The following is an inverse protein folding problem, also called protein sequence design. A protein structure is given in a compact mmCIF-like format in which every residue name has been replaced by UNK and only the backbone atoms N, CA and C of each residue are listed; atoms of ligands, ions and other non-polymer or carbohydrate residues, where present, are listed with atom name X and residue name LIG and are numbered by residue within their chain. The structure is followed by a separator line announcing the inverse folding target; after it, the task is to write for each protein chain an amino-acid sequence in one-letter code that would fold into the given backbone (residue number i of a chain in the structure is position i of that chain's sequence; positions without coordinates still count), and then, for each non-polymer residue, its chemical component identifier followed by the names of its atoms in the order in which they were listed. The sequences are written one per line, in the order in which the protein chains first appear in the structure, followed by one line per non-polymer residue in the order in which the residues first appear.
data_IF_570718846110
#
_entry.id   IF_570718846110
#
_cell.length_a   1.000
_cell.length_b   1.000
_cell.length_c   1.000
_cell.angle_alpha   90.00
_cell.angle_beta   90.00
_cell.angle_gamma   90.00
#
_symmetry.space_group_name_H-M   'P 1'
#
loop_
_entity.id
_entity.type
_entity.pdbx_description
1 polymer ?
#
# COMPACT_ATOMS: atom_id res chain seq x y z
N UNK A 1 -2.53 -0.25 30.79
CA UNK A 1 -2.73 -0.30 29.57
C UNK A 1 -3.64 -0.01 28.46
N UNK A 2 -3.90 1.34 28.21
CA UNK A 2 -5.65 1.03 26.86
C UNK A 2 -5.32 -0.04 25.98
N UNK A 3 -6.52 -0.50 26.22
CA UNK A 3 -6.93 -1.75 24.55
C UNK A 3 -7.52 -1.15 24.18
N UNK A 4 -7.14 -1.64 22.79
CA UNK A 4 -8.14 -1.50 21.27
C UNK A 4 -8.24 -2.36 20.67
N UNK A 5 -9.75 -2.81 20.00
CA UNK A 5 -10.30 -3.63 19.00
C UNK A 5 -9.75 -3.87 17.66
N UNK A 6 -8.66 -4.32 16.83
CA UNK A 6 -8.15 -4.36 15.72
C UNK A 6 -8.79 -4.95 15.04
N UNK A 7 -8.90 -4.98 14.07
CA UNK A 7 -10.80 -5.47 13.23
C UNK A 7 -9.49 -6.31 12.03
N UNK A 8 -8.21 -5.83 11.89
CA UNK A 8 -7.41 -6.49 10.91
C UNK A 8 -6.89 -7.75 11.55
N UNK A 9 -6.77 -8.14 12.63
CA UNK A 9 -6.02 -9.18 13.36
C UNK A 9 -7.24 -9.65 14.69
N UNK A 10 -8.75 -9.33 14.37
CA UNK A 10 -10.05 -10.11 14.95
C UNK A 10 -9.70 -10.12 16.25
N UNK A 11 -8.72 -9.45 16.79
CA UNK A 11 -8.69 -9.09 18.09
C UNK A 11 -8.77 -7.68 19.09
N UNK A 12 -8.58 -7.84 20.43
CA UNK A 12 -8.00 -6.80 20.91
C UNK A 12 -6.28 -7.09 21.21
N UNK A 13 -6.18 -5.88 21.20
CA UNK A 13 -4.49 -5.59 21.91
C UNK A 13 -4.05 -4.60 22.50
N UNK A 14 -3.03 -4.40 22.99
CA UNK A 14 -2.24 -3.18 23.62
C UNK A 14 -2.25 -1.99 22.59
N UNK A 15 -2.59 -0.88 23.53
CA UNK A 15 -2.18 -0.04 22.40
C UNK A 15 -2.32 1.62 23.49
N UNK A 16 -1.23 2.41 23.50
CA UNK A 16 -1.27 3.57 24.52
C UNK A 16 -1.83 4.82 24.46
N UNK A 17 -2.71 5.23 22.91
CA UNK A 17 -2.80 5.68 22.52
C UNK A 17 -4.68 5.52 22.54
N UNK A 18 -5.39 7.06 23.06
CA UNK A 18 -6.80 6.65 23.09
C UNK A 18 -6.82 6.17 21.40
N UNK A 19 -8.62 5.37 21.35
CA UNK A 19 -8.60 4.87 19.77
C UNK A 19 -9.07 6.78 19.04
N UNK A 20 -8.15 7.23 18.14
CA UNK A 20 -8.42 8.31 17.38
C UNK A 20 -9.00 7.66 15.87
N UNK A 21 -10.09 7.39 15.95
CA UNK A 21 -10.80 7.02 14.89
C UNK A 21 -11.28 8.57 14.23
N UNK A 22 -10.88 9.17 12.93
CA UNK A 22 -11.80 10.38 12.61
C UNK A 22 -12.81 9.74 11.86
N UNK A 23 -13.65 11.11 11.84
CA UNK A 23 -15.01 10.66 10.82
C UNK A 23 -15.15 10.69 9.88
N UNK A 24 -13.91 10.77 9.09
CA UNK A 24 -13.47 10.12 8.01
C UNK A 24 -12.26 9.74 7.47
N UNK A 25 -11.20 9.02 7.09
CA UNK A 25 -10.45 8.23 7.44
C UNK A 25 -10.02 7.87 5.93
N UNK A 26 -8.75 8.31 5.40
CA UNK A 26 -8.10 8.07 4.26
C UNK A 26 -7.89 6.86 4.31
N UNK A 27 -7.92 6.27 2.80
CA UNK A 27 -7.59 4.68 2.73
C UNK A 27 -7.47 4.80 0.87
N UNK A 28 -6.47 3.71 0.64
CA UNK A 28 -6.58 4.09 -0.32
C UNK A 28 -6.28 1.88 -0.66
N UNK A 29 -6.35 2.13 -2.09
CA UNK A 29 -6.39 0.43 -2.59
C UNK A 29 -5.30 0.39 -4.20
N UNK A 30 -4.74 -0.37 -3.70
CA UNK A 30 -3.38 -1.04 -4.85
C UNK A 30 -3.62 -2.08 -5.34
N UNK A 31 -3.90 -2.25 -6.87
CA UNK A 31 -3.76 -3.44 -7.37
C UNK A 31 -2.52 -3.87 -8.10
N UNK A 32 -1.60 -4.83 -7.65
CA UNK A 32 -0.55 -5.41 -7.60
C UNK A 32 -0.44 -5.42 -8.91
N UNK A 33 -1.61 -6.24 -9.91
CA UNK A 33 -1.75 -7.59 -10.61
C UNK A 33 -1.11 -6.47 -12.18
N UNK A 34 -1.17 -4.94 -11.93
CA UNK A 34 -1.24 -4.19 -12.34
C UNK A 34 0.15 -3.13 -12.63
N UNK A 35 0.96 -3.34 -11.59
CA UNK A 35 1.98 -2.77 -11.33
C UNK A 35 3.31 -3.09 -12.69
N UNK A 36 3.68 -2.33 -13.42
CA UNK A 36 4.58 -2.17 -13.78
C UNK A 36 6.13 -2.06 -13.97
N UNK A 37 6.08 -1.58 -12.29
CA UNK A 37 7.55 -0.71 -11.98
C UNK A 37 8.17 -0.28 -12.45
N UNK A 38 7.54 1.17 -13.57
CA UNK A 38 7.88 2.03 -13.94
C UNK A 38 8.45 3.38 -13.49
N UNK A 39 8.16 3.60 -12.23
CA UNK A 39 8.90 4.69 -10.65
C UNK A 39 8.39 5.93 -11.21
N UNK A 40 7.08 6.20 -12.26
CA UNK A 40 6.41 7.09 -12.26
C UNK A 40 6.07 8.07 -10.78
N UNK A 41 5.28 7.28 -10.60
CA UNK A 41 4.61 7.22 -9.08
C UNK A 41 5.81 8.20 -7.79
N UNK A 42 6.96 7.04 -7.81
CA UNK A 42 8.44 7.82 -7.26
C UNK A 42 8.60 9.04 -7.35
N UNK A 43 9.18 9.41 -8.73
CA UNK A 43 9.09 10.51 -9.58
C UNK A 43 8.44 11.87 -9.10
N UNK A 44 7.69 11.61 -9.40
CA UNK A 44 5.95 12.22 -8.98
C UNK A 44 6.03 12.98 -7.72
N UNK A 45 6.54 12.00 -6.76
CA UNK A 45 6.50 12.36 -5.16
C UNK A 45 7.93 12.93 -4.84
N UNK A 46 8.61 12.51 -5.40
CA UNK A 46 10.16 13.11 -5.17
C UNK A 46 10.12 14.55 -5.33
N UNK A 47 9.41 14.87 -6.91
CA UNK A 47 9.89 16.42 -7.56
C UNK A 47 8.72 17.02 -6.70
N UNK A 48 7.53 17.04 -6.44
CA UNK A 48 6.67 17.72 -5.34
C UNK A 48 7.06 17.93 -3.99
N UNK A 49 7.69 16.81 -2.81
CA UNK A 49 7.49 16.81 -1.62
C UNK A 49 9.08 16.39 -1.00
N UNK A 50 9.51 16.05 -2.07
CA UNK A 50 11.16 15.30 -1.16
C UNK A 50 12.08 15.66 -1.91
N UNK A 51 12.30 17.16 -3.18
CA UNK A 51 13.81 17.55 -3.80
C UNK A 51 14.78 18.25 -3.03
N UNK A 52 14.12 18.77 -1.56
CA UNK A 52 14.65 19.82 -0.41
C UNK A 52 16.14 19.44 -0.60
N UNK A 53 16.97 20.22 0.43
CA UNK A 53 18.18 19.63 0.43
C UNK A 53 17.86 18.80 2.12
N UNK A 54 19.23 17.51 2.17
CA UNK A 54 18.40 16.35 2.98
C UNK A 54 17.24 15.24 2.93
N UNK A 55 16.98 15.45 1.46
CA UNK A 55 15.81 14.66 1.15
C UNK A 55 16.10 13.47 -0.11
N UNK A 56 17.86 13.89 -0.56
CA UNK A 56 18.46 12.94 -1.55
C UNK A 56 17.54 11.57 -1.20
N UNK A 57 17.57 10.63 0.13
CA UNK A 57 17.47 9.01 0.20
C UNK A 57 15.91 9.03 0.45
N UNK A 58 14.89 10.57 0.41
CA UNK A 58 13.83 10.17 0.87
C UNK A 58 12.67 9.79 -0.16
N UNK A 59 12.30 8.53 -0.47
CA UNK A 59 11.54 8.36 -0.84
C UNK A 59 10.24 7.65 -0.27
N UNK A 60 9.47 8.77 -0.06
CA UNK A 60 8.16 9.09 0.26
C UNK A 60 7.04 7.59 -0.13
N UNK A 61 6.76 7.65 -1.53
CA UNK A 61 6.71 7.01 -2.47
C UNK A 61 7.59 5.79 -3.12
N UNK A 62 7.73 4.80 -2.92
CA UNK A 62 8.64 3.73 -3.74
C UNK A 62 7.95 2.56 -4.55
N UNK A 63 8.79 1.71 -5.65
CA UNK A 63 8.15 0.31 -5.85
C UNK A 63 9.39 -0.17 -5.80
N UNK A 64 9.09 -1.61 -4.77
CA UNK A 64 9.91 -2.65 -4.84
C UNK A 64 9.77 -3.99 -5.63
N UNK A 65 10.38 -4.55 -5.84
CA UNK A 65 10.45 -5.66 -6.48
C UNK A 65 10.39 -6.86 -5.06
N UNK A 66 9.34 -7.91 -5.48
CA UNK A 66 9.39 -8.70 -4.03
C UNK A 66 9.44 -10.65 -5.06
N UNK A 67 9.98 -11.05 -4.00
CA UNK A 67 10.56 -11.22 -2.84
C UNK A 67 12.04 -10.40 -2.59
N UNK A 68 12.74 -10.37 -3.89
CA UNK A 68 14.34 -9.92 -3.77
C UNK A 68 14.37 -8.32 -3.21
N UNK A 69 14.11 -7.20 -3.75
CA UNK A 69 13.92 -5.87 -4.09
C UNK A 69 13.18 -5.31 -2.33
N UNK A 70 13.91 -5.01 -1.59
CA UNK A 70 13.21 -3.91 -0.71
C UNK A 70 13.78 -2.47 -0.25
N UNK A 71 13.24 -1.49 -0.17
CA UNK A 71 13.69 -0.02 1.07
C UNK A 71 13.12 0.58 1.98
N UNK A 72 13.59 0.09 2.82
CA UNK A 72 15.30 -0.17 3.46
C UNK A 72 15.28 -1.37 2.67
N UNK A 73 16.65 -2.13 2.68
CA UNK A 73 16.98 -3.56 2.45
C UNK A 73 16.36 -4.37 3.56
N UNK A 74 15.40 -5.40 3.15
CA UNK A 74 15.30 -6.56 4.30
C UNK A 74 14.19 -6.02 5.38
N UNK A 75 13.65 -4.83 5.46
CA UNK A 75 12.87 -4.26 6.00
C UNK A 75 12.04 -5.36 6.89
N UNK A 76 11.20 -5.81 5.81
CA UNK A 76 10.09 -6.77 6.37
C UNK A 76 10.47 -8.03 6.80
N UNK A 77 11.90 -8.94 6.36
CA UNK A 77 12.38 -9.64 6.94
C UNK A 77 12.51 -9.57 8.25
N UNK A 78 13.24 -8.57 8.63
CA UNK A 78 13.76 -7.77 10.11
C UNK A 78 13.00 -7.94 10.69
N UNK A 79 11.82 -7.00 10.43
CA UNK A 79 10.41 -6.98 11.39
C UNK A 79 9.94 -8.26 12.25
N UNK A 80 9.77 -9.22 11.21
CA UNK A 80 9.14 -10.24 11.20
C UNK A 80 10.00 -11.14 11.91
N UNK A 81 11.38 -11.19 11.66
CA UNK A 81 12.09 -12.17 12.60
C UNK A 81 12.25 -11.57 14.26
N UNK A 82 11.94 -10.42 14.71
CA UNK A 82 11.90 -9.67 15.91
C UNK A 82 10.36 -9.35 16.39
N UNK A 83 9.30 -10.23 15.71
CA UNK A 83 8.06 -10.37 16.26
C UNK A 83 7.90 -11.59 16.79
N UNK A 84 8.95 -12.23 16.77
CA UNK A 84 8.79 -14.05 17.14
C UNK A 84 7.53 -14.65 16.38
N UNK A 85 7.21 -15.90 16.63
CA UNK A 85 6.44 -17.11 16.32
C UNK A 85 4.98 -15.95 15.90
N UNK A 86 4.47 -16.13 14.18
CA UNK A 86 3.58 -15.76 14.42
C UNK A 86 2.09 -16.85 13.81
N UNK A 87 1.53 -16.74 14.63
CA UNK A 87 0.07 -17.64 14.69
C UNK A 87 -1.35 -17.11 14.05
N UNK A 88 -1.87 -17.47 13.22
CA UNK A 88 -4.05 -17.52 13.10
C UNK A 88 -4.23 -18.81 13.28
N UNK A 89 -5.11 -18.44 13.71
CA UNK A 89 -6.37 -19.23 14.16
C UNK A 89 -8.01 -18.22 13.03
N UNK A 90 -7.67 -19.36 11.97
CA UNK A 90 -8.89 -18.69 10.75
C UNK A 90 -8.39 -17.00 10.42
N UNK A 91 -9.19 -15.86 10.61
CA UNK A 91 -8.97 -14.46 10.63
C UNK A 91 -8.47 -13.70 11.94
N UNK A 92 -7.98 -14.47 12.72
CA UNK A 92 -7.77 -14.07 14.27
C UNK A 92 -6.26 -14.51 13.95
N UNK A 93 -5.58 -13.20 14.59
CA UNK A 93 -4.23 -13.35 15.41
C UNK A 93 -4.04 -13.85 16.46
N UNK A 94 -3.05 -14.59 16.98
CA UNK A 94 -2.95 -15.53 18.20
C UNK A 94 -1.39 -14.66 18.68
N UNK A 95 -0.49 -14.39 17.56
CA UNK A 95 0.50 -13.75 17.75
C UNK A 95 0.67 -12.60 18.43
N UNK A 96 2.00 -12.04 18.81
CA UNK A 96 1.81 -10.72 19.56
C UNK A 96 2.08 -10.03 18.74
N UNK A 97 1.65 -8.43 18.41
CA UNK A 97 2.29 -7.53 17.89
C UNK A 97 3.24 -7.02 18.34
N UNK A 98 3.43 -5.70 17.13
CA UNK A 98 4.70 -4.84 17.99
C UNK A 98 4.38 -4.25 19.17
N UNK A 99 3.80 -3.75 19.50
CA UNK A 99 2.99 -3.06 21.06
C UNK A 99 3.49 -3.88 21.75
N UNK A 100 2.79 -5.45 22.15
CA UNK A 100 3.23 -6.62 22.96
C UNK A 100 4.43 -7.20 23.21
N UNK A 101 5.22 -7.51 21.86
CA UNK A 101 6.57 -8.00 21.71
C UNK A 101 8.17 -7.17 21.89
N UNK A 102 7.41 -5.81 22.73
CA UNK A 102 8.31 -4.80 23.26
C UNK A 102 9.64 -5.49 24.02
N UNK A 103 10.94 -5.44 23.93
CA UNK A 103 11.34 -5.61 24.50
C UNK A 103 11.06 -5.20 25.77
N UNK A 104 11.75 -5.29 27.42
CA UNK A 104 11.52 -4.89 29.07
C UNK A 104 12.31 -3.30 28.77
N UNK A 105 11.65 -2.64 29.11
CA UNK A 105 12.13 -1.16 29.31
C UNK A 105 11.47 -0.23 27.68
N UNK A 106 11.22 -0.96 26.49
CA UNK A 106 10.71 -0.69 25.33
C UNK A 106 9.18 -0.10 25.59
N UNK A 107 8.64 0.82 24.58
CA UNK A 107 7.35 0.35 24.00
C UNK A 107 6.78 -0.37 23.24
N UNK A 108 8.07 -0.15 22.12
CA UNK A 108 7.50 -0.40 20.72
C UNK A 108 8.69 -1.49 20.27
N UNK A 109 8.35 -2.58 19.93
CA UNK A 109 9.35 -3.87 18.97
C UNK A 109 9.75 -2.53 17.54
N UNK A 110 10.82 -2.17 17.72
CA UNK A 110 11.42 -1.71 16.24
C UNK A 110 12.97 -1.55 15.87
N UNK A 111 13.53 -1.36 15.26
CA UNK A 111 14.73 -1.11 14.91
C UNK A 111 15.44 -0.20 14.54
N UNK A 112 16.49 0.48 14.22
CA UNK A 112 16.74 1.77 13.26
C UNK A 112 17.62 1.31 11.77
N UNK A 113 17.12 1.48 10.84
CA UNK A 113 17.49 1.10 9.49
C UNK A 113 19.27 1.56 9.57
N UNK A 114 20.23 1.13 9.04
CA UNK A 114 21.59 1.83 8.77
C UNK A 114 21.42 2.50 7.53
N UNK A 115 22.73 3.63 7.27
CA UNK A 115 22.89 3.95 6.27
C UNK A 115 22.68 3.61 4.57
N UNK A 116 23.59 2.46 4.90
CA UNK A 116 23.43 1.37 3.58
C UNK A 116 22.53 0.46 3.16
N UNK A 117 21.53 0.71 4.12
CA UNK A 117 19.70 -0.11 3.54
C UNK A 117 19.16 0.95 2.98
N UNK A 118 19.33 2.19 2.95
CA UNK A 118 19.25 3.49 2.14
C UNK A 118 19.50 3.59 1.08
N UNK A 119 20.71 2.77 0.83
CA UNK A 119 22.30 3.45 -0.16
C UNK A 119 21.28 3.53 -1.84
N UNK A 120 20.53 2.36 -2.21
CA UNK A 120 20.56 1.22 -2.97
C UNK A 120 18.58 1.97 -2.78
N UNK A 121 17.65 2.46 -3.13
CA UNK A 121 16.76 2.45 -3.42
C UNK A 121 16.18 2.02 -4.28
N UNK A 122 15.20 1.06 -4.28
CA UNK A 122 14.32 0.13 -5.52
C UNK A 122 15.16 -0.39 -6.00
N UNK A 123 16.10 -1.13 -5.80
CA UNK A 123 16.75 -1.90 -6.19
C UNK A 123 16.01 -3.59 -6.40
N UNK A 124 15.53 -3.79 -7.78
CA UNK A 124 15.14 -4.66 -7.96
C UNK A 124 16.27 -5.87 -8.58
N UNK A 125 17.30 -6.01 -8.18
CA UNK A 125 18.67 -6.62 -8.70
C UNK A 125 18.20 -8.07 -7.55
N UNK A 126 17.85 -9.11 -8.63
CA UNK A 126 17.52 -10.53 -8.67
C UNK A 126 19.19 -10.97 -8.25
N UNK A 127 19.33 -11.30 -7.26
CA UNK A 127 20.62 -11.87 -6.99
C UNK A 127 20.78 -13.18 -7.72
N UNK A 128 19.57 -13.50 -8.03
CA UNK A 128 19.78 -15.16 -9.49
C UNK A 128 20.22 -14.14 -10.58
N UNK A 129 20.18 -13.07 -10.57
CA UNK A 129 20.47 -12.81 -12.48
C UNK A 129 21.77 -13.00 -12.42
N UNK A 130 23.02 -13.04 -11.56
CA UNK A 130 24.17 -12.72 -11.43
C UNK A 130 24.57 -14.10 -11.65
N UNK A 131 23.71 -15.30 -11.31
CA UNK A 131 24.43 -16.35 -10.92
C UNK A 131 23.53 -17.03 -12.36
N UNK A 132 22.65 -16.70 -13.22
CA UNK A 132 22.52 -16.64 -15.11
C UNK A 132 23.46 -15.95 -15.39
N UNK A 133 23.45 -15.05 -15.46
CA UNK A 133 24.91 -14.69 -16.15
C UNK A 133 26.52 -15.30 -16.05
N UNK A 134 26.36 -15.96 -14.90
CA UNK A 134 27.49 -16.85 -14.67
C UNK A 134 27.66 -18.24 -15.46
N UNK A 135 26.58 -18.35 -16.19
CA UNK A 135 26.45 -19.49 -16.88
C UNK A 135 26.29 -20.60 -16.06
N UNK A 136 26.10 -20.76 -15.05
CA UNK A 136 25.79 -21.72 -14.35
C UNK A 136 24.03 -21.78 -14.44
N UNK A 137 23.56 -22.84 -15.13
CA UNK A 137 22.06 -23.05 -15.11
C UNK A 137 21.52 -24.04 -13.75
N UNK A 138 21.36 -23.35 -12.71
CA UNK A 138 20.60 -24.26 -11.47
C UNK A 138 19.37 -23.97 -11.59
N UNK A 139 19.10 -25.57 -12.23
CA UNK A 139 17.86 -26.08 -12.13
C UNK A 139 17.27 -25.34 -10.58
N UNK A 140 16.48 -24.31 -10.40
CA UNK A 140 16.01 -23.79 -9.20
C UNK A 140 14.82 -24.88 -8.77
N UNK A 141 14.63 -25.55 -7.89
CA UNK A 141 13.82 -26.67 -7.27
C UNK A 141 12.50 -25.72 -7.41
N UNK A 142 11.92 -24.83 -7.19
CA UNK A 142 10.60 -23.80 -7.46
C UNK A 142 10.78 -22.83 -8.35
N UNK A 143 9.50 -22.64 -8.71
CA UNK A 143 9.16 -21.64 -10.21
C UNK A 143 9.74 -20.31 -9.29
N UNK A 144 10.57 -19.67 -10.56
CA UNK A 144 10.52 -18.01 -9.96
C UNK A 144 9.40 -17.31 -10.05
N UNK A 145 9.17 -16.60 -9.26
CA UNK A 145 8.30 -15.38 -9.00
C UNK A 145 8.63 -14.54 -8.61
N UNK A 146 8.14 -13.42 -9.20
CA UNK A 146 8.04 -11.80 -8.80
C UNK A 146 6.92 -10.96 -8.64
N UNK A 147 6.95 -10.11 -7.64
CA UNK A 147 6.08 -8.67 -8.41
C UNK A 147 6.48 -7.65 -7.61
N UNK A 148 5.52 -6.50 -8.17
CA UNK A 148 6.33 -5.00 -7.71
C UNK A 148 5.38 -4.52 -6.66
N UNK A 149 5.65 -4.29 -5.58
CA UNK A 149 4.88 -3.66 -4.52
C UNK A 149 5.10 -1.92 -4.32
N UNK A 150 4.34 -1.46 -4.56
CA UNK A 150 4.26 -0.11 -4.80
C UNK A 150 3.85 0.57 -3.32
N UNK A 151 4.83 1.28 -2.26
CA UNK A 151 4.45 1.71 -1.19
C UNK A 151 4.53 3.13 -0.97
N UNK A 152 3.82 3.55 -0.11
CA UNK A 152 3.61 4.85 0.37
C UNK A 152 3.52 4.50 2.33
N UNK A 153 3.16 5.61 2.89
CA UNK A 153 3.22 5.77 4.30
C UNK A 153 1.26 5.03 4.50
N UNK A 154 1.34 4.25 5.13
CA UNK A 154 -0.14 3.71 5.24
C UNK A 154 -0.96 4.52 6.49
N UNK A 155 -0.42 5.38 6.65
CA UNK A 155 -1.39 6.89 7.42
C UNK A 155 -2.33 5.54 8.14
N UNK A 156 -1.57 5.13 9.61
CA UNK A 156 -2.33 3.69 10.17
C UNK A 156 -3.29 4.30 11.25
N UNK A 157 -4.03 3.63 11.61
CA UNK A 157 -5.30 3.57 12.66
C UNK A 157 -4.39 3.64 14.07
N UNK A 158 -3.67 2.66 14.20
CA UNK A 158 -2.68 2.90 15.48
C UNK A 158 -1.19 2.95 15.05
N UNK A 159 -0.81 4.09 14.52
CA UNK A 159 0.55 4.58 14.39
C UNK A 159 1.30 4.42 15.73
N UNK A 160 2.78 3.47 15.07
CA UNK A 160 3.67 3.28 15.97
C UNK A 160 4.57 4.31 16.09
N UNK A 161 4.59 4.93 14.85
CA UNK A 161 5.38 6.73 14.85
C UNK A 161 4.93 7.21 16.00
N UNK A 162 3.55 7.37 16.29
CA UNK A 162 2.93 8.37 17.04
C UNK A 162 3.19 8.26 18.37
N UNK A 163 3.03 6.79 18.22
CA UNK A 163 3.51 6.02 19.89
C UNK A 163 4.35 6.15 20.47
N UNK A 164 5.73 6.25 19.25
CA UNK A 164 7.27 6.11 20.20
C UNK A 164 7.53 7.76 20.23
N UNK A 165 6.77 8.67 19.18
CA UNK A 165 7.24 10.16 19.05
C UNK A 165 7.12 10.93 20.89
N UNK A 166 8.32 10.72 22.18
CA UNK A 166 8.76 10.84 23.11
C UNK A 166 8.22 12.84 23.19
N UNK A 167 8.10 13.41 22.06
CA UNK A 167 7.54 15.03 22.11
C UNK A 167 6.68 15.33 21.53
N UNK A 168 5.67 13.89 21.15
CA UNK A 168 4.30 14.13 20.40
C UNK A 168 3.88 14.69 19.64
N UNK A 169 5.36 14.98 18.53
CA UNK A 169 5.26 15.95 17.58
C UNK A 169 4.25 15.41 16.54
N UNK A 170 4.27 13.90 16.64
CA UNK A 170 3.16 12.87 15.45
C UNK A 170 1.78 13.09 15.98
N UNK A 171 0.82 13.79 15.25
CA UNK A 171 -0.49 13.19 14.96
C UNK A 171 -1.22 13.00 14.04
N UNK A 172 -2.57 12.76 14.17
CA UNK A 172 -3.68 12.44 13.41
C UNK A 172 -4.66 13.13 13.25
N UNK A 173 -4.83 13.72 11.87
CA UNK A 173 -5.85 14.73 11.58
C UNK A 173 -7.21 14.05 11.83
N UNK A 174 -8.03 15.40 12.49
CA UNK A 174 -9.31 14.82 12.28
C UNK A 174 -10.20 14.95 11.62
N UNK A 175 -10.15 15.82 10.24
CA UNK A 175 -10.53 15.40 9.06
C UNK A 175 -10.48 14.75 8.38
N UNK A 176 -9.36 13.87 8.08
CA UNK A 176 -9.14 12.67 7.00
C UNK A 176 -8.60 11.37 7.87
N UNK A 177 -7.91 11.25 9.06
CA UNK A 177 -7.19 10.45 9.63
C UNK A 177 -5.66 10.26 9.51
N UNK A 178 -5.13 11.67 8.39
CA UNK A 178 -3.72 11.41 7.70
C UNK A 178 -2.78 11.56 9.40
N UNK A 179 -1.87 10.75 8.89
CA UNK A 179 -1.21 11.02 9.91
C UNK A 179 0.40 11.62 9.61
N UNK A 180 0.31 13.14 10.32
CA UNK A 180 1.53 14.07 9.96
C UNK A 180 2.57 14.18 11.17
N UNK A 181 3.52 14.94 10.62
CA UNK A 181 4.52 15.63 11.96
C UNK A 181 4.61 17.06 11.91
N UNK A 182 4.67 17.55 13.56
CA UNK A 182 4.71 19.14 13.34
C UNK A 182 6.13 19.49 13.66
N UNK A 183 6.45 19.82 12.23
CA UNK A 183 7.88 19.88 12.19
C UNK A 183 8.50 21.15 13.45
N UNK A 184 7.60 21.84 13.99
CA UNK A 184 8.31 23.09 14.84
C UNK A 184 8.50 22.10 16.38
N UNK A 185 7.50 21.06 16.79
CA UNK A 185 7.79 20.71 17.78
C UNK A 185 8.66 19.33 17.75
N UNK A 186 8.78 18.72 16.44
CA UNK A 186 10.02 17.83 16.06
C UNK A 186 11.55 18.21 16.70
N UNK A 187 12.22 17.29 17.40
CA UNK A 187 13.23 17.01 18.17
C UNK A 187 14.31 16.23 17.60
N UNK A 188 14.27 15.55 16.31
CA UNK A 188 15.21 14.66 15.47
C UNK A 188 15.68 13.46 16.53
N UNK A 189 14.53 13.07 17.63
CA UNK A 189 14.76 11.88 17.74
C UNK A 189 14.91 10.65 17.51
N UNK A 190 14.52 10.56 16.05
CA UNK A 190 14.37 9.38 15.52
C UNK A 190 13.61 7.92 15.86
N UNK A 191 12.92 7.84 16.76
CA UNK A 191 12.05 6.87 17.52
C UNK A 191 10.63 6.70 16.47
N UNK A 192 9.88 7.75 15.83
CA UNK A 192 9.50 7.44 14.70
C UNK A 192 9.82 6.48 13.65
N UNK A 193 11.34 6.98 13.34
CA UNK A 193 11.74 5.92 12.36
C UNK A 193 11.94 4.61 13.04
N UNK A 194 12.55 4.24 14.04
CA UNK A 194 12.60 3.41 14.75
C UNK A 194 11.77 2.00 14.50
N UNK A 195 10.23 2.87 15.33
CA UNK A 195 9.01 2.36 15.33
C UNK A 195 8.12 1.86 14.00
N UNK A 196 8.60 2.42 13.20
CA UNK A 196 7.37 1.97 11.95
C UNK A 196 8.15 1.07 11.52
N UNK A 197 7.68 0.06 11.26
CA UNK A 197 7.84 -1.46 10.84
C UNK A 197 7.71 -1.28 9.37
N UNK A 198 7.11 -0.43 9.11
CA UNK A 198 7.13 -0.56 7.26
C UNK A 198 8.38 0.61 6.88
N UNK A 199 9.26 1.11 7.92
CA UNK A 199 9.97 1.85 7.74
C UNK A 199 9.78 3.25 6.30
N UNK A 200 8.32 4.08 6.30
CA UNK A 200 7.99 4.88 5.57
C UNK A 200 8.29 6.57 6.57
N UNK A 201 9.03 6.22 7.35
CA UNK A 201 9.19 7.80 8.40
C UNK A 201 11.02 8.10 8.45
N UNK A 202 11.68 9.40 8.07
CA UNK A 202 12.83 9.34 7.66
C UNK A 202 13.17 10.31 8.45
N UNK A 203 14.62 10.41 8.66
CA UNK A 203 15.21 11.91 9.57
C UNK A 203 15.81 12.58 8.63
N UNK A 204 15.49 14.15 8.38
CA UNK A 204 16.65 14.70 7.38
C UNK A 204 17.88 15.16 8.33
N UNK A 205 18.88 14.74 8.04
CA UNK A 205 20.17 15.04 8.19
C UNK A 205 20.63 16.46 8.63
N UNK A 206 19.63 17.30 7.58
CA UNK A 206 20.47 18.89 7.74
C UNK A 206 19.49 19.88 7.89
N UNK A 207 18.13 18.85 8.27
CA UNK A 207 16.58 20.01 8.87
C UNK A 207 16.65 19.67 10.52
N UNK A 208 17.43 18.54 10.85
CA UNK A 208 17.55 17.74 12.31
C UNK A 208 16.11 17.90 12.30
N UNK A 209 15.33 17.14 11.62
CA UNK A 209 14.01 16.79 11.98
C UNK A 209 13.40 15.64 11.31
N UNK A 210 12.43 14.92 11.37
CA UNK A 210 12.20 13.89 10.64
C UNK A 210 10.76 14.08 9.76
N UNK A 211 10.65 13.59 9.11
CA UNK A 211 9.86 14.06 7.60
C UNK A 211 8.71 12.20 6.96
N UNK A 212 8.09 12.08 6.83
CA UNK A 212 6.91 11.10 6.08
C UNK A 212 6.26 11.64 5.16
N UNK A 213 5.61 10.80 4.37
CA UNK A 213 4.42 11.12 3.32
C UNK A 213 3.00 11.74 4.29
N UNK A 214 2.75 13.24 3.64
CA UNK A 214 1.75 13.46 4.08
C UNK A 214 -0.11 13.40 3.31
N UNK A 215 0.10 12.22 2.76
CA UNK A 215 -1.07 11.56 1.98
C UNK A 215 -1.40 12.94 1.18
N UNK A 216 -0.66 14.05 0.60
CA UNK A 216 -0.89 14.74 -0.29
C UNK A 216 -2.54 15.97 0.29
N UNK A 217 -2.52 15.64 1.39
CA UNK A 217 -3.52 16.23 2.13
C UNK A 217 -4.49 17.68 0.91
N UNK A 218 -2.72 18.91 1.14
CA UNK A 218 -3.43 19.64 0.49
C UNK A 218 -4.05 19.67 -1.06
N UNK A 219 -3.72 18.58 -1.64
CA UNK A 219 -4.58 17.87 -2.56
C UNK A 219 -5.88 17.36 -2.54
N UNK A 220 -6.28 17.00 -1.59
CA UNK A 220 -7.31 15.92 -0.84
C UNK A 220 -8.14 17.03 -1.08
N UNK A 221 -7.92 18.05 0.04
CA UNK A 221 -8.88 19.36 0.37
C UNK A 221 -9.08 20.13 -0.55
N UNK A 222 -9.15 19.57 -1.71
CA UNK A 222 -9.34 20.28 -3.23
C UNK A 222 -10.17 19.04 -3.84
N UNK A 223 -10.49 17.73 -3.23
CA UNK A 223 -10.89 16.82 -3.88
C UNK A 223 -10.05 15.77 -4.80
N UNK A 224 -8.80 16.16 -5.20
CA UNK A 224 -8.02 15.73 -6.00
C UNK A 224 -6.84 14.31 -5.26
N UNK A 225 -6.58 13.77 -6.12
CA UNK A 225 -6.37 12.40 -5.84
C UNK A 225 -4.38 12.69 -5.23
N UNK A 226 -3.95 11.88 -4.58
CA UNK A 226 -2.36 11.93 -4.63
C UNK A 226 -1.71 12.32 -5.81
N UNK A 227 -0.78 13.18 -6.13
CA UNK A 227 0.48 13.14 -7.33
C UNK A 227 0.99 11.51 -7.44
N UNK A 228 0.93 10.39 -6.81
CA UNK A 228 1.90 9.41 -7.24
C UNK A 228 0.41 8.31 -7.30
N UNK A 229 -1.24 8.78 -7.46
CA UNK A 229 -1.87 8.34 -8.20
C UNK A 229 -2.37 8.75 -9.84
N UNK A 230 -2.33 10.04 -9.54
CA UNK A 230 -2.85 10.72 -10.82
C UNK A 230 -1.47 10.55 -11.91
N UNK A 231 -0.55 10.64 -11.66
CA UNK A 231 0.75 10.01 -12.41
C UNK A 231 0.95 8.84 -12.30
N UNK A 232 0.22 7.83 -12.06
CA UNK A 232 0.18 6.35 -11.86
C UNK A 232 0.11 5.86 -13.28
N UNK A 233 1.12 5.13 -14.26
CA UNK A 233 0.59 4.64 -15.62
C UNK A 233 0.21 3.52 -15.64
N UNK A 234 0.21 2.43 -14.40
CA UNK A 234 -0.36 1.25 -14.54
C UNK A 234 -2.02 1.31 -13.86
N UNK A 235 -2.35 2.43 -14.10
CA UNK A 235 -3.45 2.88 -13.35
C UNK A 235 -3.87 1.83 -12.12
N UNK A 236 -2.72 1.77 -11.03
CA UNK A 236 -3.00 1.02 -10.02
C UNK A 236 -3.86 0.83 -8.72
N UNK A 237 -3.84 2.55 -8.98
CA UNK A 237 -4.52 3.19 -7.31
C UNK A 237 -5.89 3.74 -7.54
N UNK A 238 -6.66 3.38 -6.31
CA UNK A 238 -7.68 4.15 -5.80
C UNK A 238 -7.59 4.67 -4.43
N UNK A 239 -7.96 6.05 -4.20
CA UNK A 239 -8.44 6.64 -3.20
C UNK A 239 -9.82 6.84 -2.51
N UNK A 240 -10.01 6.59 -1.66
CA UNK A 240 -11.10 6.96 -1.20
C UNK A 240 -11.52 6.98 0.68
N UNK A 241 -12.43 7.28 0.86
CA UNK A 241 -12.84 7.07 2.70
C UNK A 241 -13.10 5.72 2.87
N UNK A 242 -12.27 5.17 4.20
CA UNK A 242 -12.76 3.70 4.28
C UNK A 242 -13.66 3.99 5.66
N UNK A 243 -14.89 3.13 5.80
CA UNK A 243 -15.99 3.60 7.09
C UNK A 243 -15.40 2.43 7.92
N UNK A 244 -16.20 1.83 9.02
CA UNK A 244 -15.75 0.74 9.94
C UNK A 244 -16.55 -0.17 9.32
N UNK A 245 -15.62 -1.61 9.43
CA UNK A 245 -16.83 -2.73 9.41
C UNK A 245 -17.94 -2.46 9.39
N UNK A 246 -18.27 -2.50 10.39
CA UNK A 246 -19.87 -2.54 10.90
C UNK A 246 -20.99 -1.56 10.05
N UNK A 247 -20.48 -0.58 9.26
CA UNK A 247 -20.45 0.57 8.61
C UNK A 247 -20.65 0.52 7.35
N UNK A 248 -19.90 -0.52 6.86
CA UNK A 248 -18.99 -0.72 5.17
C UNK A 248 -20.81 -0.52 4.67
N UNK A 249 -20.43 0.32 3.01
CA UNK A 249 -21.37 0.34 2.55
C UNK A 249 -21.20 0.34 1.04
N UNK A 250 -21.66 -0.67 -0.04
CA UNK A 250 -21.81 -1.37 -0.95
C UNK A 250 -21.24 -0.13 -2.20
N UNK A 251 -21.64 0.87 -2.07
CA UNK A 251 -21.77 2.02 -3.03
C UNK A 251 -20.14 2.31 -2.90
N UNK A 252 -19.55 2.82 -1.60
CA UNK A 252 -17.93 3.08 -1.66
C UNK A 252 -16.86 2.02 -1.43
N UNK A 253 -16.51 2.45 -2.94
CA UNK A 253 -15.42 1.76 -3.44
C UNK A 253 -14.44 0.72 -2.42
N UNK A 254 -13.85 1.64 -1.50
CA UNK A 254 -13.15 0.80 -0.60
C UNK A 254 -13.78 0.52 0.40
N UNK A 255 -14.90 0.36 0.89
CA UNK A 255 -15.58 -0.35 1.71
C UNK A 255 -16.30 -2.00 0.93
N UNK A 256 -16.53 -1.63 -0.62
CA UNK A 256 -16.81 -2.38 -1.01
C UNK A 256 -15.43 -3.86 -1.65
N UNK A 257 -14.22 -3.07 -1.72
CA UNK A 257 -12.90 -3.60 -1.83
C UNK A 257 -12.60 -4.63 -0.95
N UNK A 258 -12.62 -3.49 0.49
CA UNK A 258 -11.84 -4.27 1.49
C UNK A 258 -13.08 -4.64 2.67
N UNK A 259 -13.80 -4.32 2.93
CA UNK A 259 -15.07 -5.26 3.85
C UNK A 259 -15.83 -6.11 3.16
N UNK A 260 -16.30 -5.79 1.83
CA UNK A 260 -17.43 -7.01 1.60
C UNK A 260 -16.69 -7.58 1.35
N UNK A 261 -15.93 -7.59 -0.08
CA UNK A 261 -15.31 -8.50 -1.36
C UNK A 261 -14.31 -9.25 -0.69
N UNK A 262 -14.10 -8.21 0.28
CA UNK A 262 -12.10 -8.89 1.23
C UNK A 262 -11.22 -9.37 -0.13
N UNK A 263 -11.34 -8.66 -1.25
CA UNK A 263 -10.00 -8.68 -2.28
C UNK A 263 -8.87 -7.74 -1.73
N UNK A 264 -9.28 -6.61 -1.87
CA UNK A 264 -7.67 -6.08 -0.56
C UNK A 264 -8.10 -6.13 0.15
N UNK A 265 -6.24 -6.15 0.78
CA UNK A 265 -6.06 -6.80 1.75
C UNK A 265 -4.80 -5.74 2.60
N UNK A 266 -4.82 -5.64 3.86
CA UNK A 266 -3.46 -4.75 4.33
C UNK A 266 -2.30 -5.41 4.62
N UNK A 267 -1.00 -4.45 4.39
CA UNK A 267 0.47 -5.14 4.56
C UNK A 267 0.48 -5.61 6.13
N UNK A 268 1.03 -6.77 6.23
CA UNK A 268 1.39 -7.45 7.43
C UNK A 268 0.62 -7.20 8.40
N UNK A 269 -0.64 -7.53 8.61
CA UNK A 269 -1.69 -7.13 9.72
C UNK A 269 -1.10 -7.78 11.00
N UNK A 270 -0.24 -8.39 11.24
CA UNK A 270 0.19 -8.84 12.29
C UNK A 270 0.56 -7.98 13.53
N UNK A 271 1.34 -7.18 12.76
CA UNK A 271 1.66 -6.01 13.30
C UNK A 271 0.78 -5.25 14.10
N UNK A 272 -0.31 -5.28 14.03
CA UNK A 272 -1.16 -4.30 14.56
C UNK A 272 -1.42 -2.82 14.48
N UNK A 273 -0.80 -2.25 13.55
CA UNK A 273 -0.64 -0.96 13.31
C UNK A 273 -2.52 -0.37 12.36
N UNK A 274 -2.65 -1.75 11.97
CA UNK A 274 -3.60 -1.53 11.27
C UNK A 274 -4.18 -0.56 9.89
N UNK A 275 -3.15 -0.58 9.20
CA UNK A 275 -2.57 0.14 7.32
C UNK A 275 -4.29 0.42 6.96
N UNK A 276 -4.18 1.95 6.31
CA UNK A 276 -5.29 2.16 5.69
C UNK A 276 -4.79 2.15 4.13
N UNK A 277 -3.68 1.73 3.98
CA UNK A 277 -3.24 1.32 2.46
C UNK A 277 -3.57 -0.14 2.12
N UNK A 278 -4.57 -0.54 1.39
CA UNK A 278 -4.68 -2.02 0.85
C UNK A 278 -4.25 -2.62 -0.33
N UNK A 279 -3.79 -3.83 -0.46
CA UNK A 279 -3.41 -4.12 -1.72
C UNK A 279 -4.22 -5.63 -2.11
N UNK A 280 -4.62 -5.50 -3.38
CA UNK A 280 -5.19 -6.34 -4.30
C UNK A 280 -3.93 -7.17 -4.74
N UNK A 281 -4.03 -8.67 -3.70
CA UNK A 281 -2.94 -9.82 -4.02
C UNK A 281 -2.11 -9.90 -4.86
N UNK A 282 -1.23 -9.91 -5.98
CA UNK A 282 -0.88 -10.77 -7.25
C UNK A 282 -1.13 -12.20 -6.89
N UNK A 283 -1.57 -12.20 -8.43
CA UNK A 283 -2.03 -13.85 -9.01
C UNK A 283 -1.02 -14.92 -9.13
N UNK A 284 0.28 -14.24 -9.08
CA UNK A 284 0.90 -15.47 -9.59
C UNK A 284 1.98 -16.02 -8.45
N UNK A 285 1.71 -15.06 -7.22
CA UNK A 285 2.85 -15.39 -6.37
C UNK A 285 2.54 -16.25 -5.40
N UNK A 286 3.44 -17.52 -4.77
CA UNK A 286 2.87 -18.71 -3.89
C UNK A 286 2.15 -18.30 -2.69
N UNK A 287 1.37 -19.32 -2.40
CA UNK A 287 0.07 -18.97 -1.23
C UNK A 287 0.82 -18.62 0.01
N UNK A 288 2.19 -19.41 0.80
CA UNK A 288 2.29 -18.94 2.03
C UNK A 288 3.15 -17.60 1.98
N UNK A 289 4.00 -17.38 1.36
CA UNK A 289 4.28 -15.83 0.67
C UNK A 289 3.51 -14.94 1.39
N UNK A 290 2.24 -15.22 0.27
CA UNK A 290 0.74 -14.29 0.28
C UNK A 290 0.11 -14.07 1.91
N UNK A 291 -0.09 -15.39 2.43
CA UNK A 291 -0.30 -15.29 3.93
C UNK A 291 0.47 -15.00 4.82
N UNK A 292 1.86 -14.59 4.68
CA UNK A 292 3.02 -13.96 5.75
C UNK A 292 2.97 -12.65 5.33
N UNK A 293 2.76 -11.83 3.91
CA UNK A 293 2.45 -10.48 4.01
C UNK A 293 1.20 -9.94 3.65
N UNK A 294 0.18 -10.93 3.45
CA UNK A 294 -1.19 -10.21 3.70
C UNK A 294 -2.38 -10.73 4.70
N UNK A 295 -1.71 -11.74 5.16
CA UNK A 295 -2.62 -12.40 6.14
C UNK A 295 -3.12 -13.48 6.13
N UNK A 296 -3.91 -14.53 6.40
CA UNK A 296 -4.46 -15.54 6.00
C UNK A 296 -5.94 -15.89 4.78
N UNK A 297 -6.52 -14.83 4.69
CA UNK A 297 -7.51 -13.77 3.82
C UNK A 297 -6.54 -14.22 2.60
N UNK A 298 -5.49 -13.96 1.72
CA UNK A 298 -4.78 -13.87 0.86
C UNK A 298 -5.13 -15.22 -0.22
N UNK A 299 -5.60 -16.13 -0.16
CA UNK A 299 -6.14 -17.10 -0.77
C UNK A 299 -7.34 -16.77 -1.55
N UNK A 300 -8.14 -16.62 -0.79
CA UNK A 300 -9.07 -15.90 -1.51
C UNK A 300 -10.14 -15.15 -1.50
N UNK A 301 -8.98 -14.05 -1.55
CA UNK A 301 -9.01 -12.44 -2.29
C UNK A 301 -8.17 -12.61 -3.63
N UNK A 302 -7.34 -13.79 -3.88
CA UNK A 302 -6.59 -14.20 -4.97
C UNK A 302 -7.85 -14.79 -6.16
N UNK A 303 -8.62 -15.73 -5.31
CA UNK A 303 -9.76 -16.39 -6.27
C UNK A 303 -10.82 -15.79 -6.24
N UNK A 304 -11.21 -14.34 -5.62
CA UNK A 304 -12.26 -13.33 -5.95
C UNK A 304 -11.83 -12.88 -6.85
N UNK A 305 -10.10 -11.77 -6.70
CA UNK A 305 -9.95 -11.29 -7.93
C UNK A 305 -9.64 -12.59 -9.26
N UNK A 306 -9.33 -13.08 -9.83
CA UNK A 306 -9.03 -14.06 -10.65
C UNK A 306 -10.41 -14.19 -11.59
N UNK A 307 -11.70 -14.56 -10.30
CA UNK A 307 -13.38 -14.58 -11.37
C UNK A 307 -14.18 -13.30 -10.91
N UNK A 308 -13.57 -12.59 -10.60
CA UNK A 308 -13.95 -11.54 -10.83
C UNK A 308 -15.02 -11.02 -12.37
N UNK A 309 -14.12 -10.72 -13.37
CA UNK A 309 -14.83 -10.81 -14.28
C UNK A 309 -15.88 -11.89 -15.42
N UNK A 310 -15.72 -12.56 -14.58
CA UNK A 310 -16.46 -14.30 -14.73
C UNK A 310 -17.94 -14.17 -13.63
N UNK A 311 -17.78 -13.81 -12.30
CA UNK A 311 -18.91 -14.08 -11.54
C UNK A 311 -19.28 -12.61 -10.68
N UNK A 312 -18.51 -11.82 -10.94
CA UNK A 312 -18.48 -10.46 -10.68
C UNK A 312 -19.20 -9.29 -11.37
N UNK A 313 -19.60 -8.93 -11.94
CA UNK A 313 -19.83 -7.80 -13.01
C UNK A 313 -19.66 -6.20 -12.36
N UNK A 314 -19.98 -6.24 -11.14
CA UNK A 314 -19.81 -4.63 -10.30
C UNK A 314 -18.35 -4.64 -9.90
N UNK A 315 -17.78 -6.32 -9.29
CA UNK A 315 -15.81 -5.82 -8.89
C UNK A 315 -15.28 -5.73 -9.94
N UNK A 316 -15.64 -6.31 -11.20
CA UNK A 316 -15.01 -6.35 -12.71
C UNK A 316 -15.14 -4.48 -12.95
N UNK A 317 -16.08 -3.92 -12.70
CA UNK A 317 -16.41 -2.59 -13.21
C UNK A 317 -15.78 -1.65 -12.10
N UNK A 318 -15.50 -2.06 -11.08
CA UNK A 318 -14.89 -1.11 -10.00
C UNK A 318 -13.15 -1.33 -10.30
N UNK A 319 -12.85 -2.35 -10.56
CA UNK A 319 -11.39 -2.31 -10.94
C UNK A 319 -10.67 -2.07 -12.39
N UNK A 320 -11.64 -1.42 -13.03
CA UNK A 320 -11.57 -0.74 -13.86
C UNK A 320 -11.71 0.83 -14.13
N UNK A 321 -12.05 1.14 -13.14
CA UNK A 321 -12.39 2.84 -12.08
C UNK A 321 -10.97 3.16 -11.76
N UNK A 322 -9.86 2.21 -11.68
CA UNK A 322 -8.52 2.58 -11.02
C UNK A 322 -7.84 3.69 -11.91
N UNK A 323 -7.65 4.92 -11.39
CA UNK A 323 -6.62 5.77 -12.43
C UNK A 323 -7.79 6.21 -13.33
N UNK A 324 -8.96 6.20 -13.72
CA UNK A 324 -9.81 7.01 -14.50
C UNK A 324 -10.07 8.05 -14.24
N UNK A 325 -9.49 8.86 -12.90
CA UNK A 325 -9.68 10.31 -12.78
C UNK A 325 -9.42 10.45 -11.59
N UNK A 326 -8.77 11.73 -11.99
CA UNK A 326 -8.17 12.53 -10.86
C UNK A 326 -8.53 13.43 -9.51
N UNK A 327 -10.08 12.64 -9.33
CA UNK A 327 -10.48 13.39 -8.12
C UNK A 327 -10.83 12.24 -7.57
N UNK A 328 -11.03 12.36 -6.26
CA UNK A 328 -11.33 11.41 -5.12
C UNK A 328 -13.05 11.10 -5.77
N UNK A 329 -12.79 9.46 -5.29
CA UNK A 329 -13.71 8.48 -5.73
C UNK A 329 -14.53 8.34 -4.39
N UNK A 330 -15.48 8.92 -4.13
CA UNK A 330 -16.48 9.00 -3.02
C UNK A 330 -17.59 7.26 -3.01
N UNK A 331 -18.11 7.49 -4.05
CA UNK A 331 -19.10 6.36 -4.44
C UNK A 331 -19.18 6.08 -5.85
N UNK A 332 -19.20 4.72 -6.03
CA UNK A 332 -19.26 4.38 -7.53
C UNK A 332 -21.01 3.07 -7.71
N UNK A 333 -21.15 3.63 -9.37
CA UNK A 333 -22.56 2.87 -9.56
C UNK A 333 -22.02 2.07 -10.98
N UNK A 334 -22.55 1.21 -10.64
CA UNK A 334 -22.64 -0.10 -12.05
C UNK A 334 -23.93 -0.16 -12.58
N UNK A 335 -24.35 0.04 -13.94
CA UNK A 335 -25.23 0.15 -14.34
C UNK A 335 -25.09 -0.26 -16.01
N UNK A 336 -25.96 -0.49 -16.39
CA UNK A 336 -26.52 -0.81 -18.06
C UNK A 336 -24.90 -1.24 -19.23
N UNK A 337 -23.91 -1.61 -18.22
CA UNK A 337 -22.95 -2.37 -18.61
C UNK A 337 -21.41 -1.21 -18.52
N UNK A 338 -22.24 -0.07 -17.89
CA UNK A 338 -21.25 1.09 -17.45
C UNK A 338 -20.96 1.14 -15.76
N UNK A 339 -19.71 2.03 -15.80
CA UNK A 339 -19.03 2.15 -14.05
C UNK A 339 -19.33 3.84 -13.66
N UNK A 340 -20.34 4.14 -13.17
CA UNK A 340 -19.71 5.98 -12.70
C UNK A 340 -19.10 6.24 -11.63
N UNK A 341 -17.95 6.66 -11.26
CA UNK A 341 -17.17 7.48 -9.86
C UNK A 341 -18.38 8.47 -9.87
N UNK A 342 -18.10 8.68 -8.44
CA UNK A 342 -18.75 9.73 -8.20
C UNK A 342 -17.97 10.47 -6.93
N UNK A 343 -18.33 11.74 -6.63
CA UNK A 343 -17.54 13.03 -5.77
C UNK A 343 -18.65 12.79 -4.41
N UNK A 344 -17.19 13.56 -3.25
CA UNK A 344 -18.66 13.80 -2.44
C UNK A 344 -19.95 14.49 -2.58
N UNK A 345 -19.87 15.26 -3.87
CA UNK A 345 -21.17 15.93 -3.88
C UNK A 345 -22.16 15.23 -4.50
N UNK A 346 -21.67 14.15 -5.11
CA UNK A 346 -22.84 13.27 -5.70
C UNK A 346 -22.77 13.14 -7.57
N UNK A 347 -21.50 14.05 -7.67
CA UNK A 347 -21.51 14.31 -8.98
C UNK A 347 -20.82 13.36 -9.36
N UNK A 348 -21.02 13.18 -10.95
CA UNK A 348 -20.29 12.01 -11.97
C UNK A 348 -18.83 12.61 -12.50
N UNK A 349 -17.63 11.74 -11.75
CA UNK A 349 -16.49 12.27 -12.38
C UNK A 349 -15.96 11.83 -13.41
N UNK A 350 -16.57 10.70 -13.57
CA UNK A 350 -16.31 9.56 -15.10
C UNK A 350 -16.89 8.34 -14.80
N UNK A 351 -17.39 8.14 -16.54
CA UNK A 351 -17.82 6.81 -16.61
C UNK A 351 -16.61 6.13 -17.92
N UNK A 352 -16.79 4.84 -17.31
CA UNK A 352 -16.02 4.44 -18.01
C UNK A 352 -17.04 2.52 -18.35
N UNK A 353 -16.45 1.55 -19.33
CA UNK A 353 -17.50 0.45 -19.44
C UNK A 353 -16.71 -0.79 -18.50
N UNK A 354 -17.78 -1.30 -18.29
CA UNK A 354 -17.49 -2.66 -17.43
C UNK A 354 -16.64 -3.41 -17.58
N UNK A 355 -16.73 -3.74 -19.36
CA UNK A 355 -15.63 -4.56 -20.03
C UNK A 355 -14.56 -3.68 -20.65
N UNK A 356 -13.61 -3.36 -20.78
CA UNK A 356 -13.21 -3.20 -21.79
C UNK A 356 -13.25 -3.64 -23.31
N UNK A 357 -12.99 -3.06 -24.58
CA UNK A 357 -13.03 -3.17 -25.78
C UNK A 357 -11.86 -4.08 -26.29
N UNK A 358 -12.38 -5.27 -26.49
CA UNK A 358 -10.84 -6.17 -27.17
C UNK A 358 -10.51 -5.78 -28.46
N UNK A 359 -9.20 -4.96 -28.54
CA UNK A 359 -9.04 -4.71 -29.72
C UNK A 359 -7.92 -5.85 -30.56
N UNK A 360 -8.52 -6.64 -31.15
CA UNK A 360 -7.75 -7.49 -31.57
C UNK A 360 -6.79 -6.82 -32.98
N UNK A 361 -5.63 -7.26 -33.18
CA UNK A 361 -4.62 -6.60 -34.22
C UNK A 361 -5.07 -7.99 -35.18
N UNK A 362 -4.87 -8.02 -36.04
CA UNK A 362 -4.29 -9.10 -37.25
C UNK A 362 -2.85 -9.02 -37.39
N UNK A 363 -2.04 -10.03 -37.07
CA UNK A 363 -0.92 -9.96 -37.42
C UNK A 363 -0.37 -9.85 -38.82
N UNK A 364 -1.30 -9.71 -39.49
CA UNK A 364 -0.53 -9.49 -41.07
C UNK A 364 -2.19 -8.26 -41.38
N UNK A 365 -1.19 -6.94 -42.09
CA UNK A 365 -1.74 -5.90 -42.64
C UNK A 365 -1.96 -6.29 -44.36
N UNK A 366 -3.69 -6.54 -44.31
CA UNK A 366 -3.69 -7.23 -45.64
C UNK A 366 -3.87 -6.10 -47.01
N UNK A 367 -3.86 -4.90 -45.93
CA UNK A 367 -4.14 -3.92 -47.23
C UNK A 367 -2.05 -3.15 -47.21
N UNK A 368 -1.77 -3.40 -47.00
CA UNK A 368 -0.19 -3.30 -47.30
C UNK A 368 0.86 -4.40 -47.33
N UNK A 369 0.04 -5.32 -47.09
CA UNK A 369 0.96 -6.58 -47.82
C UNK A 369 2.28 -7.00 -46.65
N UNK A 370 2.15 -6.54 -45.46
CA UNK A 370 3.14 -6.46 -44.15
C UNK A 370 2.64 -6.87 -42.52
N UNK A 371 3.31 -7.34 -42.35
CA UNK A 371 3.10 -7.89 -40.49
C UNK A 371 3.32 -7.12 -39.95
N UNK A 372 2.10 -6.44 -39.05
CA UNK A 372 1.86 -5.12 -38.41
C UNK A 372 3.07 -5.20 -37.29
N UNK A 373 3.90 -6.19 -37.14
CA UNK A 373 4.48 -5.81 -36.03
C UNK A 373 5.88 -5.01 -36.73
N UNK A 374 6.06 -4.74 -37.85
CA UNK A 374 6.58 -3.88 -38.47
C UNK A 374 6.31 -2.30 -39.06
N UNK A 375 5.03 -2.15 -38.22
CA UNK A 375 4.03 -1.06 -37.99
C UNK A 375 3.50 0.06 -37.47
N UNK A 376 4.70 1.03 -36.76
CA UNK A 376 4.48 1.91 -35.79
C UNK A 376 3.20 2.65 -35.78
#
# INVERSE_FOLDING_TARGET
MARVYNWQIGREMSYWYGEARPRRQFAAVFDTNKCIACQTCTLACKTTWTSGRGQEYMFWNNVESKPYGAYPIAYDARILELLDPQRWEGERYEGRTIFEAAPAGERLLGYHPETADYAHPNLGEDEIAGVVEGGMSVGLPQPVWMFYLARICNHCTYPACLAACPRGAIYKRQEDGIVLIDQKNCRGYRECVRACPYKKTFFNSRTHVSEKCIGCFPLGEHDTQPRCFTECIGKIRLLCWISKPTEAREDNPVDYLVHIKKVALPLMPQLGLEPNVYYIPPINVPEPFLVQLFGPSAPRAVETYRRAHEKNAKLAALINLFGCTNQVVARFEAKDGMVSALNDKGEKTVTAPVRESVVVRTAFDTKYGVPRSNIT
#
